data_IF_786695764710
#
_entry.id   IF_786695764710
#
_cell.length_a   1.000
_cell.length_b   1.000
_cell.length_c   1.000
_cell.angle_alpha   90.00
_cell.angle_beta   90.00
_cell.angle_gamma   90.00
#
_symmetry.space_group_name_H-M   'P 1'
#
loop_
_entity.id
_entity.type
_entity.pdbx_description
1 polymer ?
#
# COMPACT_ATOMS: atom_id res chain seq x y z
N UNK A 1 -21.67 -11.88 -9.94
CA UNK A 1 -20.62 -12.47 -10.30
C UNK A 1 -19.86 -12.93 -9.13
N UNK A 2 -18.82 -13.68 -9.29
CA UNK A 2 -17.84 -13.98 -7.87
C UNK A 2 -16.61 -13.16 -8.26
N UNK A 3 -16.42 -12.36 -7.57
CA UNK A 3 -15.16 -11.60 -8.14
C UNK A 3 -14.08 -12.30 -7.23
N UNK A 4 -13.03 -12.81 -8.07
CA UNK A 4 -11.44 -12.85 -7.21
C UNK A 4 -10.66 -12.18 -7.25
N UNK A 5 -10.22 -11.18 -6.57
CA UNK A 5 -9.48 -9.88 -6.42
C UNK A 5 -8.13 -10.72 -5.16
N UNK A 6 -6.96 -9.45 -6.02
CA UNK A 6 -5.67 -9.65 -5.46
C UNK A 6 -5.57 -8.34 -4.03
N UNK A 7 -5.33 -8.02 -3.31
CA UNK A 7 -4.72 -7.29 -2.54
C UNK A 7 -3.00 -7.45 -2.18
N UNK A 8 -2.70 -6.41 -2.61
CA UNK A 8 -0.76 -5.88 -2.61
C UNK A 8 -0.61 -5.38 -1.73
N UNK A 9 0.01 -6.27 -0.42
CA UNK A 9 0.21 -5.41 0.91
C UNK A 9 1.53 -6.21 1.52
N UNK A 10 1.96 -5.55 2.57
CA UNK A 10 2.79 -6.04 3.72
C UNK A 10 1.91 -6.80 4.29
N UNK A 11 1.89 -7.95 5.49
CA UNK A 11 0.85 -9.08 5.54
C UNK A 11 1.59 -9.70 6.92
N UNK A 12 0.72 -9.81 8.05
CA UNK A 12 1.29 -10.93 8.89
C UNK A 12 1.36 -12.25 8.34
N UNK A 13 2.46 -12.95 9.24
CA UNK A 13 3.30 -12.38 10.23
C UNK A 13 4.48 -11.27 10.10
N UNK A 14 4.51 -10.82 8.88
CA UNK A 14 5.53 -10.09 8.56
C UNK A 14 5.35 -8.94 9.48
N UNK A 15 6.91 -7.98 9.66
CA UNK A 15 6.58 -6.92 10.90
C UNK A 15 6.86 -5.47 10.02
N UNK A 16 6.32 -5.45 8.85
CA UNK A 16 6.52 -4.08 7.73
C UNK A 16 5.21 -3.16 8.44
N UNK A 17 5.66 -2.09 7.60
CA UNK A 17 4.50 -1.25 7.96
C UNK A 17 3.08 -1.43 7.13
N UNK A 18 2.17 -1.38 7.18
CA UNK A 18 0.64 -1.77 7.22
C UNK A 18 0.36 -3.32 7.29
N UNK A 19 0.89 -4.01 7.47
CA UNK A 19 0.22 -5.79 7.71
C UNK A 19 -0.59 -5.70 8.06
N UNK A 20 -0.77 -4.76 9.50
CA UNK A 20 -1.97 -5.16 10.45
C UNK A 20 -3.25 -5.02 9.56
N UNK A 21 -3.54 -3.29 8.96
CA UNK A 21 -4.17 -2.80 8.02
C UNK A 21 -4.23 -3.82 6.50
N UNK A 22 -3.45 -4.15 5.86
CA UNK A 22 -3.35 -5.21 5.11
C UNK A 22 -4.32 -6.33 5.73
N UNK A 23 -4.03 -7.00 6.81
CA UNK A 23 -5.08 -7.88 7.25
C UNK A 23 -6.54 -7.72 7.75
N UNK A 24 -7.15 -6.58 7.99
CA UNK A 24 -8.52 -6.03 8.29
C UNK A 24 -9.15 -5.95 6.71
N UNK A 25 -8.36 -5.53 6.22
CA UNK A 25 -8.47 -4.68 4.33
C UNK A 25 -8.95 -6.37 3.74
N UNK A 26 -7.92 -7.21 4.29
CA UNK A 26 -8.57 -8.34 3.40
C UNK A 26 -9.61 -9.32 3.74
N UNK A 27 -9.68 -9.35 5.31
CA UNK A 27 -10.83 -9.71 5.82
C UNK A 27 -12.30 -9.23 5.56
N UNK A 28 -12.21 -7.81 5.23
CA UNK A 28 -13.86 -7.05 4.63
C UNK A 28 -13.51 -7.06 3.49
N UNK A 29 -12.69 -7.39 2.60
CA UNK A 29 -13.06 -7.78 0.96
C UNK A 29 -13.60 -9.49 1.30
N UNK A 30 -12.96 -10.21 2.06
CA UNK A 30 -13.75 -11.93 2.38
C UNK A 30 -14.87 -11.59 2.66
N UNK A 31 -15.41 -10.86 3.47
CA UNK A 31 -16.65 -10.62 4.09
C UNK A 31 -17.86 -10.23 3.15
N UNK A 32 -17.75 -9.61 2.17
CA UNK A 32 -18.66 -9.13 0.50
C UNK A 32 -18.96 -10.61 -0.12
N UNK A 33 -20.20 -10.78 -0.19
CA UNK A 33 -20.90 -11.85 -0.63
C UNK A 33 -20.33 -11.76 -2.45
N UNK A 34 -19.89 -11.07 -2.96
CA UNK A 34 -19.79 -10.85 -4.56
C UNK A 34 -18.27 -10.81 -4.92
N UNK A 35 -17.25 -11.44 -3.37
CA UNK A 35 -16.00 -11.94 -3.45
C UNK A 35 -16.06 -13.18 -3.08
N UNK A 36 -15.53 -14.25 -4.12
CA UNK A 36 -14.96 -15.28 -3.97
C UNK A 36 -13.98 -16.00 -3.77
N UNK A 37 -12.63 -15.24 -3.33
CA UNK A 37 -11.18 -15.69 -3.21
C UNK A 37 -10.79 -13.73 -3.25
N UNK A 38 -10.24 -13.51 -2.16
CA UNK A 38 -8.80 -12.49 -2.00
C UNK A 38 -7.55 -13.21 -1.64
N UNK A 39 -6.65 -12.95 -2.58
CA UNK A 39 -5.18 -13.96 -3.24
C UNK A 39 -4.60 -12.93 -2.54
N UNK A 40 -3.82 -12.34 -1.13
CA UNK A 40 -2.95 -11.31 -0.75
C UNK A 40 -1.73 -11.57 -1.24
N UNK A 41 -1.19 -10.82 -1.94
CA UNK A 41 0.35 -10.72 -2.47
C UNK A 41 1.59 -9.51 -1.83
N UNK A 42 1.36 -10.86 -0.84
CA UNK A 42 2.40 -10.89 0.84
C UNK A 42 4.13 -10.29 0.31
N UNK A 43 4.50 -9.75 1.21
CA UNK A 43 6.20 -9.43 1.45
C UNK A 43 6.91 -11.08 2.11
N UNK A 44 7.74 -11.48 1.37
CA UNK A 44 8.65 -12.70 1.83
C UNK A 44 9.10 -12.28 2.92
N UNK A 45 8.68 -13.47 4.05
CA UNK A 45 9.32 -13.47 5.11
C UNK A 45 11.11 -13.54 5.24
N UNK A 46 11.52 -13.10 6.32
CA UNK A 46 13.21 -12.89 6.32
C UNK A 46 13.49 -14.47 7.07
N UNK A 47 12.17 -14.88 7.73
CA UNK A 47 12.62 -16.25 8.01
C UNK A 47 11.23 -16.89 8.58
N UNK A 48 11.29 -18.61 8.09
CA UNK A 48 9.89 -18.80 8.40
C UNK A 48 8.97 -18.66 9.58
N UNK A 49 7.42 -18.76 9.46
CA UNK A 49 7.01 -18.18 10.61
C UNK A 49 5.55 -19.14 10.06
N UNK A 50 5.09 -19.15 11.52
CA UNK A 50 3.77 -19.85 11.77
C UNK A 50 2.87 -18.78 10.52
N UNK A 51 1.95 -19.29 9.56
CA UNK A 51 0.88 -18.27 8.66
C UNK A 51 -0.60 -18.38 9.17
N UNK A 52 -0.59 -17.04 9.78
CA UNK A 52 -2.04 -16.88 10.32
C UNK A 52 -3.35 -17.96 9.86
N UNK A 53 -4.37 -18.58 10.80
CA UNK A 53 -5.51 -18.97 10.76
C UNK A 53 -6.56 -17.85 9.98
N UNK A 54 -7.10 -17.89 8.58
CA UNK A 54 -7.68 -16.99 8.19
C UNK A 54 -8.66 -17.73 7.47
N UNK A 55 -10.33 -16.39 6.95
CA UNK A 55 -10.91 -16.96 6.30
C UNK A 55 -10.66 -18.36 5.35
N UNK A 56 -11.60 -19.05 4.91
CA UNK A 56 -11.32 -20.11 4.01
C UNK A 56 -10.86 -19.45 2.21
N UNK A 57 -11.43 -17.81 2.15
CA UNK A 57 -11.75 -17.73 1.18
C UNK A 57 -10.39 -16.46 0.92
N UNK A 58 -9.77 -16.17 1.89
CA UNK A 58 -8.15 -15.55 2.19
C UNK A 58 -6.89 -16.18 1.92
N UNK A 59 -6.11 -16.17 0.63
CA UNK A 59 -5.14 -16.73 0.22
C UNK A 59 -3.63 -16.19 0.68
N UNK A 60 -2.77 -16.27 1.43
CA UNK A 60 -1.26 -15.71 1.08
C UNK A 60 -0.59 -16.28 -0.21
N UNK A 61 -0.09 -15.23 -0.72
CA UNK A 61 0.79 -15.70 -1.67
C UNK A 61 2.25 -14.54 -1.30
N UNK A 62 3.23 -15.32 -0.93
CA UNK A 62 4.14 -14.33 -0.62
C UNK A 62 5.29 -14.39 -1.56
N UNK A 63 5.21 -12.99 -2.35
CA UNK A 63 5.83 -13.12 -4.02
C UNK A 63 7.11 -12.28 -3.84
N UNK A 64 7.23 -11.00 -3.28
CA UNK A 64 7.96 -10.16 -3.43
C UNK A 64 8.70 -9.70 -1.83
N UNK A 65 9.71 -9.22 -2.19
CA UNK A 65 11.38 -9.12 -0.73
C UNK A 65 11.11 -7.60 -0.80
N UNK A 66 11.40 -6.76 0.50
CA UNK A 66 11.68 -5.47 0.75
C UNK A 66 12.92 -5.50 0.04
N UNK A 67 13.16 -3.88 -0.49
CA UNK A 67 14.00 -3.35 -1.22
C UNK A 67 15.04 -4.54 -2.32
N UNK A 68 13.91 -5.48 -3.02
CA UNK A 68 14.06 -6.18 -4.64
C UNK A 68 13.88 -4.90 -4.70
N UNK A 69 14.66 -4.82 -6.59
CA UNK A 69 14.86 -3.71 -7.48
C UNK A 69 13.54 -4.52 -8.67
N UNK A 70 13.28 -5.88 -8.22
CA UNK A 70 12.14 -6.93 -9.15
C UNK A 70 11.20 -7.22 -8.25
N UNK A 71 10.93 -6.21 -6.98
CA UNK A 71 9.15 -6.55 -6.45
C UNK A 71 8.38 -6.34 -7.41
N UNK A 72 8.10 -5.18 -7.95
CA UNK A 72 6.90 -4.80 -8.83
C UNK A 72 7.16 -6.09 -9.68
N UNK A 73 7.66 -6.39 -10.53
CA UNK A 73 7.60 -7.40 -11.37
C UNK A 73 7.21 -9.00 -11.25
N UNK A 74 7.54 -9.22 -9.93
CA UNK A 74 7.22 -10.59 -9.45
C UNK A 74 6.02 -10.36 -8.88
N UNK A 75 5.20 -9.25 -8.25
CA UNK A 75 4.07 -9.02 -8.48
C UNK A 75 3.19 -9.35 -9.79
N UNK A 76 3.69 -8.25 -10.56
CA UNK A 76 2.68 -8.39 -11.71
C UNK A 76 2.70 -9.72 -12.15
N UNK A 77 3.84 -10.70 -12.55
CA UNK A 77 4.15 -12.18 -12.59
C UNK A 77 2.91 -12.64 -11.92
N UNK A 78 2.56 -12.63 -10.91
CA UNK A 78 2.09 -13.36 -9.28
C UNK A 78 0.22 -12.96 -9.96
N UNK A 79 0.38 -11.78 -10.42
CA UNK A 79 -0.88 -11.12 -10.56
C UNK A 79 -1.35 -11.91 -11.82
N UNK A 80 -0.54 -12.00 -12.90
CA UNK A 80 -1.10 -12.89 -14.16
C UNK A 80 -1.18 -14.10 -14.00
N UNK A 81 -0.38 -15.16 -13.12
CA UNK A 81 -0.30 -16.17 -12.71
C UNK A 81 -1.81 -16.52 -11.88
N UNK A 82 -2.48 -15.85 -10.87
CA UNK A 82 -3.45 -15.89 -10.21
C UNK A 82 -4.30 -16.11 -10.98
N UNK A 83 -4.86 -14.80 -12.12
CA UNK A 83 -5.69 -14.57 -13.27
C UNK A 83 -6.80 -13.77 -12.24
N UNK A 84 -6.73 -12.80 -11.38
CA UNK A 84 -7.25 -12.11 -10.51
C UNK A 84 -8.41 -10.96 -11.61
N UNK A 85 -9.29 -10.66 -11.32
CA UNK A 85 -10.31 -9.79 -11.62
C UNK A 85 -9.90 -8.59 -11.58
N UNK A 86 -9.15 -7.93 -10.45
CA UNK A 86 -8.81 -6.98 -10.09
C UNK A 86 -7.39 -6.81 -9.13
N UNK A 87 -7.16 -6.01 -8.64
CA UNK A 87 -6.34 -5.68 -7.97
C UNK A 87 -6.33 -4.76 -6.60
N UNK A 88 -6.36 -4.65 -5.69
CA UNK A 88 -6.42 -3.40 -4.68
C UNK A 88 -4.69 -3.77 -4.10
N UNK A 89 -4.11 -2.23 -4.14
CA UNK A 89 -2.56 -1.96 -3.77
C UNK A 89 -2.45 -1.42 -2.07
N UNK A 90 -2.81 -1.67 -1.12
CA UNK A 90 -2.41 -1.34 0.27
C UNK A 90 -1.14 -0.41 0.43
N UNK A 91 -0.23 0.39 -0.35
CA UNK A 91 1.07 0.97 -0.30
C UNK A 91 1.15 2.52 0.18
N UNK A 92 1.79 2.64 1.17
CA UNK A 92 2.70 3.60 1.50
C UNK A 92 3.90 3.76 0.17
N UNK A 93 4.47 4.98 0.34
CA UNK A 93 6.25 5.42 -0.35
C UNK A 93 7.21 4.27 0.09
N UNK A 94 7.34 3.97 1.21
CA UNK A 94 7.94 3.07 1.98
C UNK A 94 8.17 1.33 1.38
N UNK A 95 6.68 1.07 0.90
CA UNK A 95 6.13 -0.29 0.99
C UNK A 95 7.04 -1.14 0.76
N UNK A 96 7.93 -0.82 -0.48
CA UNK A 96 8.40 -1.92 -0.99
C UNK A 96 10.11 -1.63 -1.18
N UNK A 97 10.43 -0.93 -0.46
CA UNK A 97 11.75 -0.22 0.22
C UNK A 97 11.99 1.16 0.55
N UNK A 98 12.99 1.26 1.44
CA UNK A 98 13.88 2.64 1.97
C UNK A 98 14.40 2.76 1.37
N UNK A 99 15.59 2.20 -0.03
CA UNK A 99 16.01 2.60 -0.85
C UNK A 99 15.35 3.01 -2.12
N UNK A 100 15.49 4.12 -3.02
CA UNK A 100 15.24 5.08 -3.95
C UNK A 100 14.39 4.25 -4.75
N UNK A 101 15.46 3.33 -5.32
CA UNK A 101 15.33 2.82 -6.65
C UNK A 101 14.33 1.14 -6.46
N UNK A 102 14.22 0.63 -5.45
CA UNK A 102 13.28 -0.65 -4.97
C UNK A 102 11.93 0.08 -4.74
N UNK A 103 11.95 1.37 -4.23
CA UNK A 103 10.43 1.99 -3.76
C UNK A 103 9.96 2.53 -5.39
N UNK A 104 10.82 3.31 -6.06
CA UNK A 104 10.41 3.81 -7.02
C UNK A 104 10.03 3.31 -7.91
N UNK A 105 10.38 1.53 -8.15
CA UNK A 105 9.77 0.51 -9.42
C UNK A 105 9.19 -0.58 -8.63
N UNK A 106 8.76 -0.25 -7.30
CA UNK A 106 7.16 -1.11 -6.98
C UNK A 106 6.15 0.00 -6.73
N UNK A 107 5.97 1.16 -6.78
CA UNK A 107 5.41 2.18 -6.55
C UNK A 107 4.84 2.31 -8.22
N UNK A 108 5.45 2.02 -8.99
CA UNK A 108 4.99 2.22 -10.79
C UNK A 108 4.19 0.64 -11.16
N UNK A 109 4.44 -0.18 -10.10
CA UNK A 109 3.54 -1.61 -10.20
C UNK A 109 1.90 -1.42 -10.70
N UNK A 110 1.27 -0.74 -9.93
CA UNK A 110 -0.38 -0.55 -9.98
C UNK A 110 -0.21 -0.11 -11.28
N UNK A 111 0.46 0.98 -11.81
CA UNK A 111 -0.15 1.59 -13.35
C UNK A 111 0.07 0.73 -14.39
N UNK A 112 1.32 -0.39 -14.00
CA UNK A 112 1.88 -1.22 -14.97
C UNK A 112 0.52 -2.63 -15.02
N UNK A 113 0.71 -2.89 -14.00
CA UNK A 113 -0.55 -4.00 -13.84
C UNK A 113 -2.13 -3.51 -14.69
N UNK A 114 -2.54 -2.42 -14.68
CA UNK A 114 -3.64 -1.77 -15.17
C UNK A 114 -3.30 -1.80 -17.00
N UNK A 115 -2.16 -1.08 -17.18
CA UNK A 115 -1.56 -1.19 -18.64
C UNK A 115 -1.60 -3.01 -19.39
N UNK A 116 -1.22 -3.82 -18.42
CA UNK A 116 -1.19 -5.04 -18.86
C UNK A 116 -2.84 -5.54 -18.29
N UNK A 117 -4.17 -5.18 -18.38
CA UNK A 117 -5.10 -5.53 -18.51
C UNK A 117 -5.60 -5.88 -17.15
N UNK A 118 -5.21 -5.54 -15.98
CA UNK A 118 -5.39 -5.85 -14.68
C UNK A 118 -5.80 -4.69 -14.05
N UNK A 119 -7.00 -4.15 -14.01
CA UNK A 119 -7.94 -2.80 -12.94
C UNK A 119 -7.43 -2.76 -11.77
N UNK A 120 -6.79 -1.67 -11.25
CA UNK A 120 -6.17 -1.52 -10.31
C UNK A 120 -6.58 -0.26 -9.36
N UNK A 121 -6.72 -0.65 -8.06
CA UNK A 121 -7.05 0.46 -7.11
C UNK A 121 -6.27 0.82 -5.94
N UNK A 122 -5.30 1.97 -6.11
CA UNK A 122 -3.98 1.83 -5.08
C UNK A 122 -5.11 2.78 -3.73
N UNK A 123 -4.88 2.02 -2.29
CA UNK A 123 -4.91 2.81 -1.16
C UNK A 123 -3.46 3.35 -0.67
N UNK A 124 -3.60 4.83 -0.97
CA UNK A 124 -2.25 5.29 -0.72
C UNK A 124 -1.75 6.15 0.92
N UNK A 125 -1.49 5.56 1.65
CA UNK A 125 -1.11 6.21 2.96
C UNK A 125 -0.45 7.25 3.48
N UNK A 126 0.03 7.10 2.44
CA UNK A 126 0.96 8.55 2.12
C UNK A 126 1.54 9.18 0.94
N UNK A 127 1.75 10.14 0.47
CA UNK A 127 2.45 10.73 -1.02
C UNK A 127 3.87 11.18 -0.85
N UNK A 128 4.75 11.06 -1.89
CA UNK A 128 5.37 11.47 -2.06
C UNK A 128 5.84 13.13 -2.29
N UNK A 129 5.05 13.57 -3.04
CA UNK A 129 4.22 15.34 -3.20
C UNK A 129 4.41 15.66 -1.99
N UNK A 130 4.93 16.81 -1.72
CA UNK A 130 4.88 17.59 -0.20
C UNK A 130 5.74 17.09 0.43
N UNK A 131 6.93 16.57 0.34
CA UNK A 131 7.71 16.25 1.82
C UNK A 131 8.89 17.36 1.48
N UNK A 132 8.65 17.83 2.88
CA UNK A 132 9.81 19.42 3.05
C UNK A 132 10.94 18.87 3.30
N UNK A 133 11.60 18.68 1.68
CA UNK A 133 13.36 18.51 1.29
C UNK A 133 14.06 19.66 2.33
N UNK A 134 13.57 20.78 2.70
CA UNK A 134 14.18 21.97 3.53
C UNK A 134 14.47 21.05 4.78
N UNK A 135 14.01 20.85 5.50
CA UNK A 135 14.00 19.21 6.89
C UNK A 135 14.62 18.43 6.82
N UNK A 136 15.38 18.07 6.02
CA UNK A 136 15.50 16.77 5.44
C UNK A 136 17.40 16.53 5.92
N UNK A 137 17.84 15.71 5.62
CA UNK A 137 19.32 15.49 5.37
C UNK A 137 20.10 16.30 3.83
N UNK A 138 18.81 16.67 3.15
CA UNK A 138 19.51 17.06 2.36
C UNK A 138 19.27 18.68 1.61
N UNK A 139 19.30 19.94 3.28
CA UNK A 139 19.16 20.76 3.13
C UNK A 139 20.39 21.74 2.60
N UNK A 140 20.17 22.36 1.75
CA UNK A 140 21.41 22.93 1.05
C UNK A 140 21.45 22.59 -0.60
N UNK A 141 21.28 21.39 -0.83
CA UNK A 141 21.66 20.51 -2.70
C UNK A 141 20.69 20.18 -3.03
N UNK A 142 20.51 21.65 -3.31
CA UNK A 142 19.49 22.08 -4.29
C UNK A 142 19.24 21.22 -5.66
N UNK A 143 20.05 20.51 -6.38
CA UNK A 143 20.36 19.98 -7.61
C UNK A 143 19.67 18.57 -6.95
N UNK A 144 20.27 17.64 -6.26
CA UNK A 144 19.59 16.53 -4.96
C UNK A 144 18.17 16.63 -5.33
N UNK A 145 17.86 17.55 -4.35
CA UNK A 145 16.18 18.33 -4.02
C UNK A 145 15.48 17.91 -5.35
N UNK A 146 15.76 19.26 -5.94
CA UNK A 146 15.19 18.81 -7.83
C UNK A 146 15.07 17.81 -8.04
N UNK A 147 15.86 16.59 -8.23
CA UNK A 147 16.08 15.45 -8.68
C UNK A 147 15.30 14.76 -7.83
N UNK A 148 14.99 14.53 -6.98
CA UNK A 148 13.76 14.10 -5.79
C UNK A 148 12.60 14.42 -6.00
N UNK A 149 12.72 15.45 -6.26
CA UNK A 149 11.45 16.43 -6.40
C UNK A 149 10.37 15.41 -7.54
N UNK A 150 11.24 15.76 -8.69
CA UNK A 150 11.00 15.14 -10.27
C UNK A 150 10.85 13.84 -10.14
N UNK A 151 11.56 12.72 -9.46
CA UNK A 151 11.13 11.56 -9.55
C UNK A 151 9.92 11.13 -8.81
N UNK A 152 9.63 12.09 -7.44
CA UNK A 152 8.53 11.82 -6.49
C UNK A 152 7.38 11.88 -7.85
N UNK A 153 7.52 13.36 -8.59
CA UNK A 153 6.22 13.62 -9.35
C UNK A 153 6.16 12.43 -10.37
N UNK A 154 7.28 11.68 -10.83
CA UNK A 154 6.97 10.64 -11.94
C UNK A 154 6.11 9.56 -11.35
N UNK A 155 6.52 8.95 -9.99
CA UNK A 155 6.22 7.93 -9.25
C UNK A 155 5.01 8.46 -9.14
N UNK A 156 4.28 9.65 -8.52
CA UNK A 156 3.15 9.87 -7.85
C UNK A 156 1.89 9.85 -8.94
N UNK A 157 2.75 10.09 -10.21
CA UNK A 157 1.87 10.23 -11.78
C UNK A 157 1.81 9.03 -12.15
N UNK A 158 2.65 7.82 -12.09
CA UNK A 158 2.35 6.70 -11.85
C UNK A 158 1.45 6.07 -11.48
N UNK A 159 1.13 6.25 -10.24
CA UNK A 159 0.45 5.75 -9.02
C UNK A 159 -1.02 6.10 -9.13
N UNK A 160 -1.05 7.13 -9.59
CA UNK A 160 -2.53 8.26 -10.35
C UNK A 160 -3.13 7.71 -11.58
N UNK A 161 -2.02 6.73 -12.07
CA UNK A 161 -2.39 6.30 -13.27
C UNK A 161 -3.00 5.00 -13.04
N UNK A 162 -3.27 3.97 -12.06
CA UNK A 162 -3.79 3.29 -11.72
C UNK A 162 -5.52 3.59 -12.05
N UNK A 163 -6.83 2.57 -12.33
CA UNK A 163 -7.54 2.73 -12.25
C UNK A 163 -8.77 3.68 -11.43
N UNK A 164 -8.53 3.38 -9.82
CA UNK A 164 -8.94 4.11 -8.79
C UNK A 164 -7.90 4.32 -8.12
N UNK A 165 -7.87 5.59 -7.33
CA UNK A 165 -6.50 5.78 -6.11
C UNK A 165 -7.81 6.70 -4.98
N UNK A 166 -7.26 6.24 -3.73
CA UNK A 166 -7.78 6.69 -2.83
C UNK A 166 -6.81 7.34 -1.74
N UNK A 167 -6.82 7.80 -0.95
CA UNK A 167 -5.73 8.71 -0.21
C UNK A 167 -6.44 9.19 1.40
N UNK A 168 -5.80 8.82 2.19
CA UNK A 168 -6.51 8.62 3.71
C UNK A 168 -6.47 9.84 4.50
N UNK A 169 -5.82 10.77 4.07
CA UNK A 169 -5.81 12.16 4.30
C UNK A 169 -6.24 13.49 3.65
N UNK A 170 -7.39 13.97 4.48
CA UNK A 170 -7.99 15.52 3.18
C UNK A 170 -6.34 16.20 2.76
N UNK A 171 -5.46 16.60 3.69
CA UNK A 171 -4.24 17.21 3.07
C UNK A 171 -3.74 16.49 1.83
N UNK A 172 -3.73 15.63 1.74
CA UNK A 172 -3.62 14.77 0.30
C UNK A 172 -4.06 14.54 -0.53
N UNK A 173 -5.43 14.55 -0.55
CA UNK A 173 -6.41 15.05 -1.52
C UNK A 173 -6.01 16.49 -1.78
N UNK A 174 -6.07 17.28 -1.34
CA UNK A 174 -5.92 18.74 -1.40
C UNK A 174 -5.09 18.94 -2.35
N UNK A 175 -3.60 18.37 -1.68
CA UNK A 175 -2.32 18.34 -2.50
C UNK A 175 -2.29 17.86 -4.14
N UNK A 176 -2.83 16.65 -4.04
CA UNK A 176 -2.80 16.09 -5.49
C UNK A 176 -3.93 16.34 -6.31
N UNK A 177 -5.15 17.09 -5.58
CA UNK A 177 -6.05 18.08 -6.52
C UNK A 177 -5.55 18.92 -7.25
N UNK A 178 -4.80 20.00 -6.30
CA UNK A 178 -3.65 21.01 -6.69
C UNK A 178 -2.70 20.88 -7.91
N UNK A 179 -1.89 19.77 -7.64
CA UNK A 179 -0.96 19.26 -8.67
C UNK A 179 -0.87 18.60 -9.86
N UNK A 180 -2.19 17.88 -9.39
CA UNK A 180 -2.70 16.96 -11.09
C UNK A 180 -4.36 17.08 -11.08
N UNK A 181 -4.72 17.88 -11.65
CA UNK A 181 -6.15 18.31 -11.50
C UNK A 181 -7.01 17.73 -12.10
N UNK A 182 -5.96 17.00 -13.13
CA UNK A 182 -7.09 16.19 -14.34
C UNK A 182 -6.88 14.41 -13.75
N UNK A 183 -6.75 14.15 -12.32
CA UNK A 183 -6.45 13.31 -11.81
C UNK A 183 -8.15 13.15 -10.77
N UNK A 184 -8.75 12.06 -10.63
CA UNK A 184 -10.08 11.37 -9.88
C UNK A 184 -8.89 10.83 -8.66
N UNK A 185 -8.77 11.54 -7.57
CA UNK A 185 -8.51 11.35 -6.49
C UNK A 185 -9.68 10.78 -5.05
N UNK A 186 -9.33 10.32 -4.46
CA UNK A 186 -11.38 9.96 -3.80
C UNK A 186 -10.38 9.81 -1.79
N UNK A 187 -10.88 10.91 -0.82
CA UNK A 187 -10.73 10.32 0.38
C UNK A 187 -11.27 9.25 1.52
N UNK A 188 -10.32 8.62 1.08
CA UNK A 188 -11.49 7.14 2.45
C UNK A 188 -10.42 7.10 3.49
N UNK A 189 -10.78 8.15 4.64
CA UNK A 189 -10.02 8.23 5.86
C UNK A 189 -9.80 6.45 5.98
N UNK A 190 -8.67 6.42 7.46
CA UNK A 190 -8.43 5.11 8.21
C UNK A 190 -9.55 4.78 9.17
N UNK A 191 -10.25 3.76 8.98
CA UNK A 191 -11.08 3.39 9.70
C UNK A 191 -10.78 3.31 11.42
N UNK A 192 -11.63 3.66 12.12
CA UNK A 192 -11.49 2.90 13.91
C UNK A 192 -11.53 1.51 13.42
N UNK A 193 -10.77 0.54 14.12
CA UNK A 193 -10.83 -0.51 14.73
C UNK A 193 -11.82 -0.56 16.07
N UNK A 194 -13.18 -1.37 15.63
CA UNK A 194 -13.79 -1.59 16.93
C UNK A 194 -13.46 -2.68 18.00
N UNK A 195 -12.07 -2.19 18.19
CA UNK A 195 -11.78 -2.97 19.49
C UNK A 195 -12.26 -1.94 20.63
N UNK A 196 -13.78 -2.78 21.35
CA UNK A 196 -14.12 -2.41 22.34
C UNK A 196 -13.66 -1.70 23.22
N UNK A 197 -14.73 -0.76 23.43
CA UNK A 197 -14.92 0.26 24.85
C UNK A 197 -14.55 -0.75 25.66
N UNK A 198 -14.16 -2.03 25.85
CA UNK A 198 -14.05 -2.84 27.20
C UNK A 198 -12.55 -2.77 27.78
N UNK A 199 -11.51 -2.31 27.35
CA UNK A 199 -10.60 -2.30 28.09
C UNK A 199 -9.75 -0.75 27.66
N UNK A 200 -10.31 0.27 28.08
CA UNK A 200 -10.02 1.20 28.09
C UNK A 200 -9.38 1.94 29.35
N UNK A 201 -8.00 1.61 29.65
CA UNK A 201 -7.57 1.76 31.02
C UNK A 201 -7.36 3.47 30.56
N UNK A 202 -8.05 3.74 32.14
CA UNK A 202 -7.70 5.31 32.05
C UNK A 202 -6.26 5.80 32.10
N UNK A 203 -6.24 7.58 31.98
CA UNK A 203 -4.77 7.63 31.58
C UNK A 203 -3.89 7.56 33.03
N UNK A 204 -4.57 7.99 33.87
CA UNK A 204 -3.98 7.71 35.63
C UNK A 204 -3.78 6.61 35.85
N UNK A 205 -4.12 5.40 35.28
CA UNK A 205 -4.07 4.22 35.98
C UNK A 205 -2.82 3.23 34.52
N UNK A 206 -2.18 4.22 33.76
CA UNK A 206 -1.72 3.70 32.63
C UNK A 206 -0.16 2.98 33.29
N UNK A 207 0.49 2.38 33.44
CA UNK A 207 2.14 1.91 33.73
C UNK A 207 2.49 2.96 33.24
N UNK A 208 3.51 3.82 34.12
CA UNK A 208 4.52 5.47 33.31
C UNK A 208 6.03 4.12 32.69
N UNK A 209 5.88 3.51 31.68
CA UNK A 209 7.22 3.00 30.94
C UNK A 209 7.88 3.98 30.53
N UNK A 210 9.03 3.97 31.41
CA UNK A 210 10.32 4.96 30.91
C UNK A 210 11.23 4.50 30.28
#
# INVERSE_FOLDING_TARGET
MDLKLALVSAFPPGQQSLNEYGLHLACEMAAREDVSEVVVLADRLPAPRTELVLDPKIRVVRCWEFNSVVAGASILTALTREGVDAAVWNIQTATFGDRELPAALGLMAPATARLLGTPSGVIAHNILAGIDLENTQLKGQRLRQAVIRAAGAIVTRAMLAATYTTVTLRSYLDHLSAVFPNKEVHLVPHGTFDTAAQDIIPVENRPRRL
#
